data_IF_001102690169
#
_entry.id   IF_001102690169
#
_cell.length_a   1.000
_cell.length_b   1.000
_cell.length_c   1.000
_cell.angle_alpha   90.00
_cell.angle_beta   90.00
_cell.angle_gamma   90.00
#
_symmetry.space_group_name_H-M   'P 1'
#
loop_
_entity.id
_entity.type
_entity.pdbx_description
1 polymer ?
#
# COMPACT_ATOMS: atom_id res chain seq x y z
N UNK A 1 -1.45 -16.62 3.48
CA UNK A 1 -2.27 -17.47 4.59
C UNK A 1 -3.12 -17.08 4.74
N UNK A 2 -3.97 -15.81 5.26
CA UNK A 2 -5.06 -15.26 6.10
C UNK A 2 -5.87 -15.30 4.48
N UNK A 3 -4.99 -14.59 3.78
CA UNK A 3 -6.24 -14.17 2.46
C UNK A 3 -6.43 -15.69 1.73
N UNK A 4 -5.88 -16.43 1.72
CA UNK A 4 -6.44 -17.93 1.25
C UNK A 4 -7.13 -18.53 1.50
N UNK A 5 -6.85 -18.90 3.13
CA UNK A 5 -8.44 -19.21 3.74
C UNK A 5 -9.51 -18.68 4.55
N UNK A 6 -9.58 -17.22 4.61
CA UNK A 6 -10.02 -16.55 4.80
C UNK A 6 -10.84 -15.59 3.84
N UNK A 7 -11.03 -15.90 2.73
CA UNK A 7 -11.18 -14.72 1.74
C UNK A 7 -11.88 -13.11 1.71
N UNK A 8 -12.84 -13.92 1.76
CA UNK A 8 -14.23 -12.80 2.47
C UNK A 8 -13.81 -11.55 3.47
N UNK A 9 -13.46 -12.22 4.40
CA UNK A 9 -13.18 -11.28 5.86
C UNK A 9 -11.68 -10.56 5.45
N UNK A 10 -11.00 -11.19 4.36
CA UNK A 10 -9.75 -10.73 3.89
C UNK A 10 -10.14 -9.51 3.22
N UNK A 11 -11.01 -9.40 2.30
CA UNK A 11 -11.74 -8.49 1.75
C UNK A 11 -12.28 -7.21 2.45
N UNK A 12 -12.86 -7.39 3.03
CA UNK A 12 -13.86 -6.83 3.87
C UNK A 12 -12.74 -6.06 4.71
N UNK A 13 -11.35 -6.61 4.98
CA UNK A 13 -10.58 -5.86 5.59
C UNK A 13 -9.70 -5.27 4.63
N UNK A 14 -9.31 -5.48 3.64
CA UNK A 14 -8.81 -4.66 2.42
C UNK A 14 -9.82 -3.64 2.21
N UNK A 15 -10.64 -3.07 1.61
CA UNK A 15 -11.20 -2.25 1.84
C UNK A 15 -11.72 -1.53 2.75
N UNK A 16 -11.55 -1.82 3.96
CA UNK A 16 -11.81 -0.92 5.27
C UNK A 16 -10.19 -0.15 5.22
N UNK A 17 -9.39 -1.06 5.03
CA UNK A 17 -8.02 -0.11 5.44
C UNK A 17 -7.95 1.07 3.59
N UNK A 18 -8.42 0.62 2.86
CA UNK A 18 -8.16 1.86 1.38
C UNK A 18 -9.18 2.92 1.85
N UNK A 19 -10.46 2.28 2.44
CA UNK A 19 -11.36 3.68 3.02
C UNK A 19 -10.68 4.55 4.10
N UNK A 20 -9.46 4.13 5.08
CA UNK A 20 -8.80 4.69 5.77
C UNK A 20 -7.68 5.55 5.26
N UNK A 21 -6.93 4.77 4.11
CA UNK A 21 -6.38 5.12 3.19
C UNK A 21 -6.45 7.06 2.83
N UNK A 22 -7.57 6.56 2.05
CA UNK A 22 -8.14 7.55 1.35
C UNK A 22 -8.50 8.89 2.35
N UNK A 23 -9.00 8.58 3.32
CA UNK A 23 -9.34 9.86 4.44
C UNK A 23 -8.09 10.37 4.44
N UNK A 24 -7.08 10.08 5.22
CA UNK A 24 -5.30 10.48 5.31
C UNK A 24 -5.02 11.46 4.32
N UNK A 25 -4.94 11.61 2.76
CA UNK A 25 -4.96 11.92 2.08
C UNK A 25 -3.30 11.82 2.03
N UNK A 26 -2.80 10.92 2.50
CA UNK A 26 -1.55 10.47 2.27
C UNK A 26 -1.22 10.14 0.39
N UNK A 27 0.00 10.73 0.19
CA UNK A 27 1.02 10.08 -1.17
C UNK A 27 1.29 9.02 -1.08
N UNK A 28 1.83 8.42 0.40
CA UNK A 28 2.58 7.07 0.34
C UNK A 28 2.02 6.61 1.60
N UNK A 29 2.40 5.16 1.60
CA UNK A 29 2.13 4.18 2.82
C UNK A 29 3.26 2.86 2.77
N UNK A 30 3.79 3.17 3.97
CA UNK A 30 4.72 2.14 4.17
C UNK A 30 4.34 1.15 4.91
N UNK A 31 4.74 -0.03 4.05
CA UNK A 31 4.13 -1.58 4.49
C UNK A 31 5.58 -2.63 4.19
N UNK A 32 5.67 -3.13 5.74
CA UNK A 32 6.86 -3.57 5.90
C UNK A 32 6.32 -5.47 6.22
N UNK A 33 5.03 -5.63 5.74
CA UNK A 33 4.81 -7.32 5.21
C UNK A 33 4.58 -7.08 3.98
N UNK A 34 5.12 -8.08 3.17
CA UNK A 34 5.00 -8.18 1.38
C UNK A 34 3.65 -8.89 1.02
N UNK A 35 3.11 -9.72 1.60
CA UNK A 35 1.94 -10.15 1.65
C UNK A 35 0.72 -8.98 1.93
N UNK A 36 1.00 -8.04 3.04
CA UNK A 36 0.06 -6.45 2.69
C UNK A 36 0.61 -5.71 1.88
N UNK A 37 1.77 -5.77 1.40
CA UNK A 37 2.54 -4.93 0.58
C UNK A 37 1.71 -4.93 -0.98
N UNK A 38 1.56 -6.51 -1.27
CA UNK A 38 0.39 -6.87 -2.52
C UNK A 38 -0.60 -6.96 -2.42
N UNK A 39 -1.29 -7.17 -1.68
CA UNK A 39 -2.66 -7.16 -1.15
C UNK A 39 -3.31 -5.78 -1.37
N UNK A 40 -2.55 -4.49 -0.31
CA UNK A 40 -2.91 -2.83 -0.23
C UNK A 40 -2.55 -2.59 -1.67
N UNK A 41 -1.73 -2.42 -2.77
CA UNK A 41 -0.96 -2.31 -3.53
C UNK A 41 -1.85 -2.38 -4.68
N UNK A 42 -2.56 -3.79 -4.79
CA UNK A 42 -3.81 -3.95 -5.41
C UNK A 42 -5.36 -3.41 -5.04
N UNK A 43 -5.51 -3.33 -4.01
CA UNK A 43 -6.89 -2.59 -3.43
C UNK A 43 -6.63 -1.00 -4.03
N UNK A 44 -5.56 -0.20 -4.07
CA UNK A 44 -5.46 1.04 -4.28
C UNK A 44 -5.47 0.71 -5.56
N UNK A 45 -4.73 0.17 -6.36
CA UNK A 45 -5.11 0.09 -7.82
C UNK A 45 -6.28 0.33 -7.95
N UNK A 46 -7.30 -0.50 -7.85
CA UNK A 46 -8.59 -1.02 -7.99
C UNK A 46 -9.26 -0.01 -7.73
N UNK A 47 -9.33 1.27 -6.82
CA UNK A 47 -9.48 1.93 -6.09
C UNK A 47 -9.20 3.45 -6.73
N UNK A 48 -8.76 3.49 -7.87
CA UNK A 48 -7.75 4.49 -8.62
C UNK A 48 -7.26 5.74 -7.48
N UNK A 49 -6.69 4.78 -6.84
CA UNK A 49 -5.86 6.27 -5.46
C UNK A 49 -4.57 6.21 -6.08
N UNK A 50 -4.47 7.41 -6.46
CA UNK A 50 -2.89 7.98 -6.71
C UNK A 50 -1.87 7.77 -5.24
N UNK A 51 -1.78 6.80 -4.59
CA UNK A 51 -0.74 6.78 -3.63
C UNK A 51 -0.04 5.52 -3.59
N UNK A 52 1.51 5.58 -3.16
CA UNK A 52 2.12 4.44 -3.97
C UNK A 52 2.65 3.78 -2.55
N UNK A 53 2.44 2.30 -2.47
CA UNK A 53 3.25 1.43 -1.50
C UNK A 53 4.28 1.27 -1.25
N UNK A 54 5.40 1.58 -0.56
CA UNK A 54 6.96 0.93 -0.11
C UNK A 54 6.79 0.20 0.74
N UNK A 55 8.28 -0.60 0.81
CA UNK A 55 8.81 -1.05 2.18
C UNK A 55 9.42 0.52 2.66
N UNK A 56 9.44 0.02 4.37
CA UNK A 56 10.14 1.43 5.22
C UNK A 56 11.67 1.47 4.64
N UNK A 57 12.68 0.79 4.24
CA UNK A 57 13.94 0.40 3.84
C UNK A 57 14.12 1.53 2.69
N UNK A 58 12.83 1.71 2.37
CA UNK A 58 12.93 2.83 0.62
C UNK A 58 13.18 4.04 1.27
N UNK A 59 11.93 4.07 2.36
CA UNK A 59 12.17 5.72 2.77
C UNK A 59 13.44 5.70 3.65
N UNK A 60 14.05 4.69 4.29
CA UNK A 60 15.75 5.62 4.81
C UNK A 60 16.19 5.46 3.51
N UNK A 61 16.26 4.58 2.70
CA UNK A 61 16.91 5.32 1.30
C UNK A 61 16.76 6.56 1.07
N UNK A 62 15.60 6.78 0.52
CA UNK A 62 14.86 8.12 0.01
C UNK A 62 15.41 9.30 1.47
N UNK A 63 15.62 8.96 2.19
CA UNK A 63 15.95 10.26 3.70
C UNK A 63 17.47 10.05 3.19
N UNK A 64 18.40 9.73 2.74
CA UNK A 64 19.98 9.67 2.25
C UNK A 64 20.26 9.71 0.93
N UNK A 65 19.36 9.12 -0.02
CA UNK A 65 19.88 9.90 -1.39
C UNK A 65 18.64 10.35 -2.14
N UNK A 66 17.64 11.07 -1.81
CA UNK A 66 16.51 11.57 -1.95
C UNK A 66 15.64 10.47 -2.78
N UNK A 67 14.35 11.39 -3.30
CA UNK A 67 13.13 10.41 -3.67
C UNK A 67 13.62 10.36 -5.19
N UNK A 68 13.31 8.61 -5.50
CA UNK A 68 13.58 8.41 -7.23
C UNK A 68 12.34 9.53 -7.94
N UNK A 69 12.98 9.83 -8.63
CA UNK A 69 11.74 10.77 -9.65
C UNK A 69 10.76 9.61 -10.64
N UNK A 70 9.67 9.83 -11.41
CA UNK A 70 9.07 9.45 -11.70
C UNK A 70 8.38 7.40 -11.58
N UNK A 71 8.63 7.02 -10.58
CA UNK A 71 8.51 5.97 -10.42
C UNK A 71 6.95 5.58 -10.58
N UNK A 72 6.40 4.42 -10.89
CA UNK A 72 4.96 4.09 -10.92
C UNK A 72 4.08 4.30 -9.86
N UNK A 73 3.03 5.25 -9.53
CA UNK A 73 2.11 5.23 -8.51
C UNK A 73 1.24 3.66 -8.51
N UNK A 74 1.49 3.23 -7.31
CA UNK A 74 1.08 1.87 -7.60
C UNK A 74 -0.40 1.90 -7.92
#
# INVERSE_FOLDING_TARGET
MYNLLQTEMAGRLLQRKIDRIRETGASVVAIGNVGCLLQIGLGLRQAKLPVRTVHPVELVDWSLHGMPDGEPRA
#
